data_IF_858014773112
#
_entry.id   IF_858014773112
#
_cell.length_a   1.000
_cell.length_b   1.000
_cell.length_c   1.000
_cell.angle_alpha   90.00
_cell.angle_beta   90.00
_cell.angle_gamma   90.00
#
_symmetry.space_group_name_H-M   'P 1'
#
loop_
_entity.id
_entity.type
_entity.pdbx_description
1 polymer ?
#
# COMPACT_ATOMS: atom_id res chain seq x y z
N UNK A 1 -15.60 5.30 -14.53
CA UNK A 1 -15.95 4.39 -13.81
C UNK A 1 -15.13 2.42 -13.97
N UNK A 2 -15.45 2.03 -13.11
CA UNK A 2 -14.30 0.46 -13.52
C UNK A 2 -15.69 -0.18 -13.35
N UNK A 3 -16.62 -0.45 -14.02
CA UNK A 3 -17.74 -2.02 -13.92
C UNK A 3 -17.69 -3.00 -13.86
N UNK A 4 -16.24 -3.58 -14.04
CA UNK A 4 -16.24 -5.05 -14.21
C UNK A 4 -14.70 -6.13 -13.64
N UNK A 5 -15.43 -7.07 -13.46
CA UNK A 5 -13.77 -7.35 -12.65
C UNK A 5 -12.31 -7.24 -13.52
N UNK A 6 -12.64 -7.58 -14.42
CA UNK A 6 -11.27 -7.85 -15.60
C UNK A 6 -10.63 -6.05 -15.47
N UNK A 7 -11.72 -5.13 -15.71
CA UNK A 7 -10.69 -3.97 -15.98
C UNK A 7 -10.43 -3.78 -14.31
N UNK A 8 -10.98 -3.86 -13.30
CA UNK A 8 -10.35 -3.67 -12.14
C UNK A 8 -8.97 -4.08 -11.95
N UNK A 9 -9.10 -5.16 -12.42
CA UNK A 9 -7.67 -6.49 -12.02
C UNK A 9 -6.59 -5.37 -13.10
N UNK A 10 -6.84 -5.17 -14.14
CA UNK A 10 -5.75 -4.03 -14.79
C UNK A 10 -5.36 -3.10 -14.28
N UNK A 11 -6.35 -2.67 -13.92
CA UNK A 11 -6.40 -0.97 -13.12
C UNK A 11 -5.45 -1.51 -11.63
N UNK A 12 -5.55 -2.69 -10.88
CA UNK A 12 -4.74 -2.74 -9.77
C UNK A 12 -3.82 -3.25 -9.95
N UNK A 13 -3.21 -3.92 -11.44
CA UNK A 13 -1.64 -4.29 -11.14
C UNK A 13 -1.46 -2.91 -11.93
N UNK A 14 -1.80 -2.17 -12.84
CA UNK A 14 -1.19 -0.89 -13.21
C UNK A 14 -0.84 -0.28 -11.69
N UNK A 15 -1.46 -0.18 -10.81
CA UNK A 15 -1.17 0.79 -9.59
C UNK A 15 0.06 0.37 -9.15
N UNK A 16 -0.41 -1.21 -8.70
CA UNK A 16 1.24 -1.95 -8.43
C UNK A 16 2.32 -1.61 -8.76
N UNK A 17 2.27 -1.94 -10.00
CA UNK A 17 3.56 -1.71 -11.02
C UNK A 17 4.12 -0.09 -10.88
N UNK A 18 3.38 0.79 -10.69
CA UNK A 18 3.61 2.21 -10.30
C UNK A 18 4.04 2.46 -9.10
N UNK A 19 3.30 2.09 -8.05
CA UNK A 19 4.12 2.10 -7.08
C UNK A 19 5.33 1.24 -6.43
N UNK A 20 5.69 0.73 -7.51
CA UNK A 20 6.67 -0.16 -7.16
C UNK A 20 7.56 0.29 -7.51
N UNK A 21 7.19 1.01 -9.02
CA UNK A 21 8.71 2.10 -9.38
C UNK A 21 8.81 3.17 -8.60
N UNK A 22 7.16 3.99 -8.05
CA UNK A 22 7.69 5.19 -7.48
C UNK A 22 8.26 5.01 -6.12
N UNK A 23 8.31 3.53 -5.57
CA UNK A 23 8.84 3.55 -3.86
C UNK A 23 10.50 3.09 -4.39
N UNK A 24 11.02 2.64 -5.64
CA UNK A 24 12.24 2.09 -5.64
C UNK A 24 13.17 3.74 -6.27
N UNK A 25 12.33 4.65 -6.85
CA UNK A 25 12.96 6.07 -7.30
C UNK A 25 12.67 6.82 -5.86
N UNK A 26 12.10 6.06 -4.63
CA UNK A 26 12.56 7.27 -3.43
C UNK A 26 14.15 7.41 -3.05
N UNK A 27 14.45 8.92 -2.83
CA UNK A 27 16.02 8.92 -2.07
C UNK A 27 16.22 8.21 -0.75
N UNK A 28 17.44 7.63 -0.82
CA UNK A 28 17.72 7.17 1.12
C UNK A 28 17.11 7.67 1.88
N UNK A 29 16.97 9.27 1.95
CA UNK A 29 16.57 10.12 2.96
C UNK A 29 15.16 10.14 3.28
N UNK A 30 14.18 9.38 2.34
CA UNK A 30 13.02 9.04 2.71
C UNK A 30 12.44 8.01 3.71
N UNK A 31 13.65 7.16 3.90
CA UNK A 31 13.91 6.55 5.18
C UNK A 31 13.73 7.01 6.34
N UNK A 32 14.29 8.09 6.74
CA UNK A 32 14.52 8.92 7.70
C UNK A 32 12.98 9.97 8.34
N UNK A 33 12.20 10.34 7.11
CA UNK A 33 11.00 11.10 7.14
C UNK A 33 9.98 10.60 7.89
N UNK A 34 9.85 11.58 8.81
CA UNK A 34 8.09 11.42 9.68
C UNK A 34 7.43 12.66 9.46
N UNK A 35 6.33 12.56 9.72
CA UNK A 35 5.38 13.70 9.24
C UNK A 35 5.41 14.21 10.48
N UNK A 36 4.71 15.44 10.61
CA UNK A 36 4.49 16.27 12.42
C UNK A 36 3.46 15.39 12.81
N UNK A 37 3.52 15.40 14.33
CA UNK A 37 2.92 14.49 15.10
C UNK A 37 1.85 14.53 14.88
N UNK A 38 0.77 13.20 14.38
CA UNK A 38 -0.28 13.41 13.91
C UNK A 38 -0.47 11.82 14.50
N UNK A 39 -1.94 11.25 15.02
CA UNK A 39 -2.45 10.40 15.97
C UNK A 39 -3.19 9.14 14.07
N UNK A 40 -3.37 8.23 14.68
CA UNK A 40 -3.60 7.27 13.77
C UNK A 40 -2.42 7.25 12.24
N UNK A 41 -2.96 6.68 10.88
CA UNK A 41 -2.04 6.90 9.35
C UNK A 41 -1.91 7.76 9.01
N UNK A 42 -3.08 9.07 9.60
CA UNK A 42 -1.89 10.56 9.34
C UNK A 42 -0.63 11.19 9.88
N UNK A 43 -0.32 9.75 11.06
CA UNK A 43 1.13 9.99 11.73
C UNK A 43 2.50 9.20 10.97
N UNK A 44 2.04 8.28 10.22
CA UNK A 44 2.55 7.25 9.40
C UNK A 44 4.11 7.98 9.04
N UNK A 45 5.41 7.33 9.04
CA UNK A 45 6.44 7.78 8.36
C UNK A 45 6.22 6.90 6.48
N UNK A 46 7.29 7.51 6.32
CA UNK A 46 7.31 6.79 4.64
C UNK A 46 7.47 5.35 4.58
N UNK A 47 8.64 4.71 5.71
CA UNK A 47 8.54 3.31 5.90
C UNK A 47 7.11 2.42 6.54
N UNK A 48 6.35 2.96 6.80
CA UNK A 48 5.14 2.38 7.85
C UNK A 48 3.91 2.83 6.47
N UNK A 49 3.83 3.45 5.81
CA UNK A 49 3.21 3.84 4.30
C UNK A 49 3.52 2.45 3.54
N UNK A 50 5.02 2.66 3.25
CA UNK A 50 5.54 1.66 2.04
C UNK A 50 5.46 0.12 2.96
N UNK A 51 5.47 -0.38 4.08
CA UNK A 51 4.88 -1.56 4.86
C UNK A 51 4.03 -1.80 4.94
N UNK A 52 2.50 -1.27 4.86
CA UNK A 52 1.20 -0.87 5.24
C UNK A 52 0.92 -1.47 3.50
N UNK A 53 1.33 -0.89 2.83
CA UNK A 53 1.27 -1.43 1.16
C UNK A 53 1.41 -2.34 0.84
N UNK A 54 2.61 -2.61 0.85
CA UNK A 54 3.14 -4.19 0.78
C UNK A 54 2.64 -5.27 1.19
N UNK A 55 2.06 -5.24 2.21
CA UNK A 55 1.32 -6.16 3.64
C UNK A 55 0.28 -6.04 3.65
N UNK A 56 -0.40 -5.23 2.60
CA UNK A 56 -2.26 -5.08 2.77
C UNK A 56 -2.66 -6.29 1.76
N UNK A 57 -2.03 -6.90 0.62
CA UNK A 57 -2.18 -7.98 0.19
C UNK A 57 -2.59 -9.13 0.60
N UNK A 58 -1.73 -9.47 1.85
CA UNK A 58 -1.64 -10.38 2.89
C UNK A 58 -3.17 -10.41 3.65
N UNK A 59 -3.92 -9.02 3.69
CA UNK A 59 -5.37 -9.00 4.69
C UNK A 59 -6.18 -9.86 3.34
N UNK A 60 -6.35 -9.89 2.06
CA UNK A 60 -7.35 -10.81 1.24
C UNK A 60 -6.92 -12.09 1.75
N UNK A 61 -6.07 -12.22 1.61
CA UNK A 61 -5.57 -14.08 1.58
C UNK A 61 -5.70 -14.10 3.35
N UNK A 62 -6.00 -13.42 4.27
CA UNK A 62 -6.66 -13.76 5.30
C UNK A 62 -8.22 -13.93 5.59
N UNK A 63 -8.49 -13.25 4.89
CA UNK A 63 -10.17 -12.98 4.99
C UNK A 63 -10.59 -14.25 3.41
N UNK A 64 -9.57 -14.56 3.08
CA UNK A 64 -10.35 -16.05 1.80
C UNK A 64 -9.54 -17.02 2.79
N UNK A 65 -9.46 -16.88 3.72
CA UNK A 65 -9.04 -18.07 4.74
C UNK A 65 -10.27 -17.95 5.58
N UNK A 66 -10.79 -17.14 5.61
CA UNK A 66 -11.74 -16.99 7.32
C UNK A 66 -11.24 -16.34 8.42
N UNK A 67 -10.12 -16.17 8.44
CA UNK A 67 -9.22 -15.69 9.67
C UNK A 67 -9.46 -13.78 9.35
N UNK A 68 -10.54 -13.54 8.69
CA UNK A 68 -10.76 -12.00 9.33
C UNK A 68 -9.62 -11.20 8.22
N UNK A 69 -10.02 -9.26 8.22
CA UNK A 69 -9.36 -8.54 7.91
C UNK A 69 -8.60 -8.17 9.17
N UNK A 70 -7.26 -8.44 9.07
CA UNK A 70 -5.83 -7.75 10.15
C UNK A 70 -5.14 -6.52 9.36
#
# INVERSE_FOLDING_TARGET
MITDIASYLRFFDNMRRRTERDVAALPPLAAAWRPPEREGEAGWSIGEIVGHIGSSRLYFASTYRGEGWI
#
